data_IF_106300991253
#
_entry.id   IF_106300991253
#
_cell.length_a   1.000
_cell.length_b   1.000
_cell.length_c   1.000
_cell.angle_alpha   90.00
_cell.angle_beta   90.00
_cell.angle_gamma   90.00
#
_symmetry.space_group_name_H-M   'P 1'
#
loop_
_entity.id
_entity.type
_entity.pdbx_description
1 polymer ?
#
# COMPACT_ATOMS: atom_id res chain seq x y z
N UNK A 1 -7.16 -20.68 22.50
CA UNK A 1 -6.19 -19.17 22.65
C UNK A 1 -6.00 -18.55 21.27
N UNK A 2 -6.58 -17.44 20.69
CA UNK A 2 -6.01 -16.66 19.88
C UNK A 2 -4.59 -16.39 19.84
N UNK A 3 -4.18 -17.24 18.55
CA UNK A 3 -3.08 -16.66 18.51
C UNK A 3 -2.51 -15.25 17.75
N UNK A 4 -1.99 -14.49 18.29
CA UNK A 4 -1.82 -13.42 18.02
C UNK A 4 -1.28 -13.00 16.36
N UNK A 5 -2.47 -12.13 15.77
CA UNK A 5 -1.51 -11.89 14.50
C UNK A 5 -0.18 -11.29 14.18
N UNK A 6 0.64 -11.77 13.30
CA UNK A 6 1.61 -11.44 13.48
C UNK A 6 1.99 -10.73 12.27
N UNK A 7 2.49 -10.01 11.66
CA UNK A 7 2.49 -9.33 10.31
C UNK A 7 4.70 -9.12 10.45
N UNK A 8 5.20 -10.54 9.92
CA UNK A 8 6.10 -10.61 9.87
C UNK A 8 7.12 -9.68 8.33
N UNK A 9 7.92 -8.80 9.12
CA UNK A 9 8.36 -7.84 7.74
C UNK A 9 9.90 -8.44 7.86
N UNK A 10 10.45 -8.80 6.72
CA UNK A 10 11.86 -8.70 6.40
C UNK A 10 12.28 -7.92 5.81
N UNK A 11 13.59 -6.96 6.07
CA UNK A 11 14.56 -6.02 5.73
C UNK A 11 15.20 -6.24 4.85
N UNK A 12 16.06 -6.16 3.76
CA UNK A 12 17.28 -6.86 3.35
C UNK A 12 17.51 -5.93 2.15
N UNK A 13 18.82 -6.16 2.00
CA UNK A 13 19.78 -5.23 0.82
C UNK A 13 19.97 -6.72 0.06
N UNK A 14 19.40 -6.36 -1.27
CA UNK A 14 18.76 -7.47 -3.09
C UNK A 14 18.24 -8.86 -2.52
N UNK A 15 18.68 -9.46 -2.98
CA UNK A 15 17.53 -10.68 -3.29
C UNK A 15 17.98 -11.53 -2.38
N UNK A 16 19.14 -12.43 -2.15
CA UNK A 16 20.33 -13.01 -1.69
C UNK A 16 19.93 -13.45 0.13
N UNK A 17 19.75 -12.88 0.47
CA UNK A 17 18.57 -13.02 2.03
C UNK A 17 17.13 -13.47 2.12
N UNK A 18 16.71 -13.57 0.91
CA UNK A 18 15.40 -14.06 0.60
C UNK A 18 15.23 -15.59 0.52
N UNK A 19 16.61 -16.42 0.08
CA UNK A 19 16.71 -17.50 -0.25
C UNK A 19 16.66 -18.78 1.46
N UNK A 20 17.33 -18.09 2.06
CA UNK A 20 17.29 -18.49 3.49
C UNK A 20 15.83 -19.03 3.78
N UNK A 21 15.18 -18.30 3.91
CA UNK A 21 13.52 -18.09 4.50
C UNK A 21 12.96 -18.80 3.70
N UNK A 22 13.22 -19.35 2.25
CA UNK A 22 12.67 -20.50 1.94
C UNK A 22 12.79 -21.55 1.76
N UNK A 23 13.78 -21.82 3.04
CA UNK A 23 13.83 -23.57 3.21
C UNK A 23 13.49 -23.97 3.51
N UNK A 24 12.32 -23.28 4.69
CA UNK A 24 11.58 -24.16 5.17
C UNK A 24 10.48 -24.92 4.44
N UNK A 25 9.85 -24.35 3.43
CA UNK A 25 8.98 -24.80 2.85
C UNK A 25 9.25 -25.80 1.38
N UNK A 26 8.48 -26.34 1.70
CA UNK A 26 8.46 -27.57 0.15
C UNK A 26 8.84 -27.02 -1.00
N UNK A 27 7.78 -26.87 -1.66
CA UNK A 27 8.14 -25.94 -3.14
C UNK A 27 7.48 -24.96 -3.41
N UNK A 28 7.78 -24.25 -4.60
CA UNK A 28 7.53 -22.57 -4.46
C UNK A 28 6.66 -22.17 -5.67
N UNK A 29 5.84 -21.23 -5.98
CA UNK A 29 4.89 -21.40 -6.58
C UNK A 29 5.36 -19.45 -6.96
N UNK A 30 5.83 -19.07 -7.97
CA UNK A 30 5.75 -17.77 -8.39
C UNK A 30 4.64 -17.24 -9.11
N UNK A 31 4.08 -16.57 -8.19
CA UNK A 31 2.99 -15.51 -9.16
C UNK A 31 3.67 -14.02 -9.11
N UNK A 32 4.22 -13.29 -10.61
CA UNK A 32 4.21 -12.28 -10.48
C UNK A 32 4.02 -11.16 -11.48
N UNK A 33 4.20 -10.09 -11.55
CA UNK A 33 3.61 -9.41 -12.66
C UNK A 33 5.21 -9.03 -13.46
N UNK A 34 4.54 -9.27 -14.69
CA UNK A 34 5.25 -9.10 -15.77
C UNK A 34 6.45 -7.75 -16.15
N UNK A 35 5.85 -6.92 -15.55
CA UNK A 35 6.54 -5.52 -15.44
C UNK A 35 7.90 -5.59 -14.71
N UNK A 36 8.16 -6.88 -13.43
CA UNK A 36 9.23 -6.46 -12.44
C UNK A 36 9.53 -8.02 -12.98
N UNK A 37 9.18 -9.29 -13.92
CA UNK A 37 9.82 -10.33 -14.30
C UNK A 37 11.24 -10.29 -14.64
N UNK A 38 12.02 -9.96 -15.08
CA UNK A 38 13.28 -9.66 -15.66
C UNK A 38 14.29 -9.31 -14.36
N UNK A 39 14.03 -7.92 -13.79
CA UNK A 39 14.18 -7.82 -12.78
C UNK A 39 14.48 -8.48 -11.10
N UNK A 40 13.39 -8.59 -10.97
CA UNK A 40 13.07 -9.53 -9.71
C UNK A 40 12.41 -11.14 -10.04
N UNK A 41 11.83 -11.30 -10.91
CA UNK A 41 10.58 -12.88 -10.74
C UNK A 41 11.93 -14.00 -11.54
N UNK A 42 12.50 -13.43 -12.55
CA UNK A 42 13.68 -14.63 -13.10
C UNK A 42 14.79 -14.64 -12.65
N UNK A 43 15.34 -13.94 -12.01
CA UNK A 43 16.53 -14.10 -11.07
C UNK A 43 16.06 -14.86 -9.73
N UNK A 44 14.94 -14.56 -9.37
CA UNK A 44 14.32 -15.71 -7.80
C UNK A 44 14.18 -16.80 -8.68
N UNK A 45 13.49 -16.88 -9.98
CA UNK A 45 12.72 -18.18 -10.35
C UNK A 45 14.50 -18.93 -10.60
N UNK A 46 15.17 -18.33 -11.55
CA UNK A 46 16.36 -19.25 -11.68
C UNK A 46 17.46 -19.50 -10.78
N UNK A 47 17.61 -19.05 -9.37
CA UNK A 47 18.03 -19.54 -8.13
C UNK A 47 17.40 -20.65 -7.63
N UNK A 48 16.06 -20.71 -7.49
CA UNK A 48 15.35 -21.63 -7.52
C UNK A 48 15.37 -23.14 -7.92
N UNK A 49 15.82 -23.13 -9.21
CA UNK A 49 15.69 -24.00 -10.40
C UNK A 49 17.59 -24.43 -9.80
N UNK A 50 18.41 -24.03 -9.16
CA UNK A 50 19.22 -24.47 -9.36
C UNK A 50 20.85 -23.79 -10.23
N UNK A 51 20.14 -22.92 -10.59
CA UNK A 51 20.87 -21.60 -11.13
C UNK A 51 21.91 -21.14 -10.52
N UNK A 52 23.63 -21.25 -10.38
CA UNK A 52 24.65 -20.77 -9.65
C UNK A 52 24.73 -20.96 -7.86
N UNK A 53 24.91 -22.08 -7.92
CA UNK A 53 25.87 -22.08 -6.55
C UNK A 53 27.06 -21.88 -6.61
N UNK A 54 27.31 -20.10 -5.95
CA UNK A 54 28.29 -19.31 -5.98
C UNK A 54 29.13 -20.23 -4.91
N UNK A 55 30.08 -20.86 -5.00
CA UNK A 55 31.25 -21.23 -4.42
C UNK A 55 31.77 -20.78 -2.85
N UNK A 56 30.83 -20.53 -2.04
CA UNK A 56 30.47 -20.82 -0.66
C UNK A 56 29.43 -21.45 -0.17
N UNK A 57 29.55 -22.87 0.67
CA UNK A 57 29.27 -23.58 1.18
C UNK A 57 27.40 -23.46 1.92
N UNK A 58 26.78 -22.71 1.05
CA UNK A 58 25.42 -22.46 1.62
C UNK A 58 24.80 -23.00 0.97
N UNK A 59 23.85 -24.34 1.98
CA UNK A 59 22.62 -24.85 1.53
C UNK A 59 21.23 -24.37 0.41
N UNK A 60 21.56 -25.47 -0.31
CA UNK A 60 20.46 -25.85 -1.67
C UNK A 60 19.27 -25.23 -1.65
N UNK A 61 18.95 -24.24 -1.97
CA UNK A 61 17.72 -24.03 -2.48
C UNK A 61 16.68 -24.65 -3.73
N UNK A 62 18.20 -25.51 -4.56
CA UNK A 62 18.13 -25.62 -5.71
C UNK A 62 16.62 -26.61 -5.65
N UNK A 63 16.26 -26.76 -6.48
CA UNK A 63 14.70 -27.88 -6.98
C UNK A 63 13.85 -27.44 -6.54
N UNK A 64 13.39 -26.20 -5.70
CA UNK A 64 12.04 -25.91 -5.10
C UNK A 64 11.17 -25.23 -5.87
N UNK A 65 11.19 -24.72 -6.78
CA UNK A 65 10.46 -23.98 -7.80
C UNK A 65 10.08 -24.95 -8.87
N UNK A 66 8.18 -25.07 -8.53
CA UNK A 66 7.16 -26.20 -8.93
C UNK A 66 7.02 -25.23 -10.44
N UNK A 67 6.70 -23.88 -10.18
CA UNK A 67 5.86 -23.17 -11.18
C UNK A 67 5.87 -21.54 -11.24
N UNK A 68 5.76 -21.06 -12.48
CA UNK A 68 5.48 -19.40 -12.18
C UNK A 68 4.21 -19.14 -12.88
N UNK A 69 3.33 -18.04 -12.66
CA UNK A 69 2.28 -17.63 -13.23
C UNK A 69 3.09 -15.93 -13.69
N UNK A 70 2.99 -15.66 -14.65
CA UNK A 70 3.58 -14.46 -15.13
C UNK A 70 2.41 -13.71 -15.11
N UNK A 71 1.86 -12.73 -14.39
CA UNK A 71 -0.15 -11.84 -14.59
C UNK A 71 0.69 -10.57 -15.06
N UNK A 72 -0.59 -10.25 -15.69
CA UNK A 72 -0.38 -8.36 -16.29
C UNK A 72 -1.28 -7.83 -14.56
N UNK A 73 -0.51 -7.51 -14.00
CA UNK A 73 -0.98 -6.63 -12.51
C UNK A 73 -1.68 -5.17 -12.72
N UNK A 74 -2.52 -5.16 -14.05
CA UNK A 74 -3.55 -3.87 -14.24
C UNK A 74 -4.74 -4.15 -13.33
N UNK A 75 -5.33 -3.14 -12.67
CA UNK A 75 -6.57 -2.90 -12.18
C UNK A 75 -7.69 -3.88 -12.93
N UNK A 76 -8.04 -3.76 -13.85
CA UNK A 76 -8.80 -4.45 -15.11
C UNK A 76 -8.98 -5.91 -15.05
N UNK A 77 -7.19 -6.62 -14.38
CA UNK A 77 -7.14 -7.91 -14.42
C UNK A 77 -7.01 -8.39 -13.28
N UNK A 78 -7.09 -7.62 -11.78
CA UNK A 78 -7.80 -7.86 -10.61
C UNK A 78 -8.81 -9.08 -10.41
N UNK A 79 -9.21 -9.80 -11.14
CA UNK A 79 -10.52 -10.77 -11.38
C UNK A 79 -10.05 -12.12 -10.56
N UNK A 80 -11.66 -12.62 -10.79
CA UNK A 80 -11.59 -14.52 -10.05
C UNK A 80 -11.03 -14.92 -11.38
N UNK A 81 -11.59 -14.46 -12.75
CA UNK A 81 -10.74 -15.23 -13.96
C UNK A 81 -9.15 -15.25 -13.99
N UNK A 82 -8.39 -14.08 -13.93
CA UNK A 82 -6.91 -14.46 -13.20
C UNK A 82 -6.87 -15.41 -12.27
N UNK A 83 -7.81 -15.72 -11.44
CA UNK A 83 -7.50 -15.86 -9.53
C UNK A 83 -7.46 -17.82 -10.61
N UNK A 84 -9.15 -17.73 -11.71
CA UNK A 84 -8.65 -18.90 -12.36
C UNK A 84 -7.51 -20.16 -12.59
N UNK A 85 -7.28 -18.53 -13.58
CA UNK A 85 -6.08 -19.00 -14.45
C UNK A 85 -4.77 -19.64 -13.52
N UNK A 86 -4.22 -18.55 -12.72
CA UNK A 86 -3.35 -19.16 -11.64
C UNK A 86 -3.49 -20.20 -10.93
N UNK A 87 -4.66 -20.65 -10.84
CA UNK A 87 -5.12 -22.19 -9.69
C UNK A 87 -5.08 -23.40 -10.63
N UNK A 88 -5.38 -22.77 -11.94
CA UNK A 88 -5.16 -24.12 -13.10
C UNK A 88 -3.64 -24.91 -13.11
N UNK A 89 -2.98 -23.61 -13.44
CA UNK A 89 -1.40 -23.86 -13.43
C UNK A 89 -0.87 -24.24 -12.43
N UNK A 90 -1.30 -24.25 -11.36
CA UNK A 90 -0.69 -24.95 -10.15
C UNK A 90 -1.47 -26.12 -10.51
N UNK A 91 -2.89 -26.53 -10.60
CA UNK A 91 -3.17 -27.65 -10.28
C UNK A 91 -2.55 -28.92 -11.51
N UNK A 92 -1.98 -27.96 -12.88
CA UNK A 92 -1.53 -28.76 -14.01
C UNK A 92 0.11 -29.28 -13.06
N UNK A 93 0.54 -28.44 -12.85
CA UNK A 93 1.70 -28.57 -12.49
C UNK A 93 1.83 -29.70 -10.74
N UNK A 94 0.73 -29.99 -10.62
CA UNK A 94 0.56 -30.62 -9.45
C UNK A 94 0.95 -30.19 -8.16
N UNK A 95 0.77 -28.61 -7.59
CA UNK A 95 1.10 -28.22 -6.39
C UNK A 95 0.43 -29.10 -5.28
N UNK A 96 1.36 -29.38 -4.59
CA UNK A 96 0.54 -29.96 -2.87
C UNK A 96 0.03 -28.90 -2.07
N UNK A 97 -0.25 -29.37 -0.90
CA UNK A 97 -0.59 -28.30 0.22
C UNK A 97 0.96 -27.80 1.10
N UNK A 98 1.85 -28.33 0.63
CA UNK A 98 3.08 -27.76 1.05
C UNK A 98 3.66 -26.44 0.42
N UNK A 99 3.03 -26.24 -0.64
CA UNK A 99 3.65 -25.31 -1.60
C UNK A 99 3.22 -23.67 -0.78
N UNK A 100 4.19 -22.92 -1.27
CA UNK A 100 4.86 -21.96 -0.93
C UNK A 100 4.20 -20.87 -2.09
N UNK A 101 3.22 -20.43 -1.92
CA UNK A 101 2.99 -19.07 -2.98
C UNK A 101 4.06 -17.68 -2.77
N UNK A 102 4.52 -17.52 -3.64
CA UNK A 102 5.43 -15.96 -3.85
C UNK A 102 5.07 -15.17 -4.27
N UNK A 103 4.13 -14.09 -4.17
CA UNK A 103 3.96 -13.36 -4.97
C UNK A 103 4.81 -11.69 -5.08
N UNK A 104 5.46 -11.70 -6.36
CA UNK A 104 6.23 -10.68 -6.48
C UNK A 104 5.94 -10.03 -7.61
N UNK A 105 5.72 -8.25 -6.97
CA UNK A 105 5.10 -7.04 -7.44
C UNK A 105 4.23 -6.13 -7.09
N UNK A 106 3.61 -5.36 -7.37
CA UNK A 106 2.79 -4.35 -6.74
C UNK A 106 2.16 -4.93 -5.99
N UNK A 107 0.96 -4.38 -5.66
CA UNK A 107 -0.35 -4.16 -4.09
C UNK A 107 -1.51 -5.37 -5.27
N UNK A 108 -1.51 -5.09 -6.54
CA UNK A 108 -2.10 -5.82 -7.21
C UNK A 108 -1.92 -7.12 -7.42
N UNK A 109 -0.33 -7.72 -7.66
CA UNK A 109 -0.33 -8.73 -7.79
C UNK A 109 -0.01 -9.45 -6.27
N UNK A 110 0.16 -8.60 -4.89
CA UNK A 110 0.18 -9.62 -3.76
C UNK A 110 -1.06 -9.65 -3.05
N UNK A 111 -2.52 -8.27 -3.40
CA UNK A 111 -3.49 -9.11 -3.69
C UNK A 111 -4.16 -10.39 -3.80
N UNK A 112 -3.66 -10.53 -5.45
CA UNK A 112 -4.10 -11.71 -6.48
C UNK A 112 -3.49 -12.74 -5.25
N UNK A 113 -1.86 -13.22 -5.37
CA UNK A 113 -1.14 -14.28 -5.15
C UNK A 113 -1.65 -14.63 -3.70
N UNK A 114 -1.53 -13.30 -2.52
CA UNK A 114 -2.58 -14.15 -1.12
C UNK A 114 -3.57 -14.77 -0.93
N UNK A 115 -4.82 -14.00 -2.32
CA UNK A 115 -6.24 -14.83 -2.34
C UNK A 115 -6.29 -15.70 -3.11
N UNK A 116 -5.08 -16.33 -4.12
CA UNK A 116 -4.78 -17.35 -4.58
C UNK A 116 -4.57 -18.42 -3.70
N UNK A 117 -3.58 -18.19 -3.02
CA UNK A 117 -3.00 -19.05 -1.55
C UNK A 117 -4.06 -19.03 -0.74
N UNK A 118 -4.90 -18.54 -0.27
CA UNK A 118 -6.01 -18.13 0.73
C UNK A 118 -7.16 -19.72 0.22
N UNK A 119 -6.67 -19.50 -0.92
CA UNK A 119 -8.30 -20.44 -1.32
C UNK A 119 -8.04 -21.57 -2.34
N UNK A 120 -6.72 -21.56 -2.55
CA UNK A 120 -6.01 -23.06 -2.99
C UNK A 120 -6.22 -24.41 -2.36
N UNK A 121 -6.71 -25.25 -2.76
CA UNK A 121 -6.81 -26.63 -1.55
C UNK A 121 -7.41 -26.26 -0.18
N UNK A 122 -8.42 -25.12 -0.10
CA UNK A 122 -8.10 -24.60 1.62
C UNK A 122 -7.77 -24.01 2.00
N UNK A 123 -6.54 -23.44 1.56
CA UNK A 123 -5.40 -22.35 2.10
C UNK A 123 -4.10 -23.00 2.01
N UNK A 124 -3.17 -22.63 1.61
CA UNK A 124 -1.62 -22.91 1.68
C UNK A 124 -0.88 -21.94 1.69
N UNK A 125 0.29 -22.21 2.69
CA UNK A 125 1.56 -20.85 2.98
C UNK A 125 1.69 -19.43 1.59
N UNK A 126 1.99 -18.57 1.72
CA UNK A 126 2.40 -17.47 0.70
C UNK A 126 3.17 -16.07 1.26
N UNK A 127 3.70 -15.91 0.73
CA UNK A 127 4.94 -14.59 1.51
C UNK A 127 5.26 -13.85 -0.45
N UNK A 128 5.68 -12.42 0.18
CA UNK A 128 5.47 -11.55 -1.11
C UNK A 128 7.24 -10.57 -0.98
N UNK A 129 7.16 -10.69 -2.02
CA UNK A 129 7.96 -9.64 -2.45
C UNK A 129 7.59 -8.37 -2.83
N UNK A 130 6.85 -7.20 -2.35
CA UNK A 130 6.69 -5.92 -3.41
C UNK A 130 7.53 -5.23 -3.76
N UNK A 131 7.62 -4.92 -4.83
CA UNK A 131 8.35 -3.79 -6.07
C UNK A 131 7.95 -2.75 -6.22
N UNK A 132 6.71 -2.26 -5.78
CA UNK A 132 6.70 -1.01 -5.73
C UNK A 132 6.24 -0.34 -3.84
N UNK A 133 6.76 0.61 -3.83
CA UNK A 133 6.62 1.30 -2.39
C UNK A 133 5.14 1.69 -1.85
N UNK A 134 4.00 1.89 -3.07
CA UNK A 134 2.86 1.67 -2.24
C UNK A 134 2.53 0.30 -1.65
N UNK A 135 2.94 -0.41 -2.27
CA UNK A 135 3.40 -1.87 -1.57
C UNK A 135 3.84 -2.25 -0.87
N UNK A 136 5.08 -1.78 -0.71
CA UNK A 136 6.16 -2.29 0.65
C UNK A 136 5.62 -1.60 1.90
N UNK A 137 4.29 -0.22 2.54
CA UNK A 137 4.35 1.00 2.92
C UNK A 137 2.92 0.29 3.43
N UNK A 138 1.86 -0.01 2.53
CA UNK A 138 0.90 -0.18 2.70
C UNK A 138 -0.01 -1.70 2.01
N UNK A 139 0.29 -2.00 0.72
CA UNK A 139 -0.80 -3.17 0.44
C UNK A 139 -0.16 -4.31 0.66
N UNK A 140 0.77 -5.13 0.81
CA UNK A 140 1.50 -5.40 1.33
C UNK A 140 1.24 -6.00 2.83
N UNK A 141 1.02 -6.02 3.91
CA UNK A 141 0.88 -5.17 4.70
C UNK A 141 -0.57 -5.53 5.53
N UNK A 142 -1.16 -6.38 6.29
CA UNK A 142 -2.09 -6.15 6.82
C UNK A 142 -2.95 -7.33 6.65
N UNK A 143 -2.79 -8.40 5.49
CA UNK A 143 -3.30 -9.33 5.23
C UNK A 143 -4.38 -9.02 4.47
N UNK A 144 -4.78 -7.71 3.93
CA UNK A 144 -5.71 -7.91 3.11
C UNK A 144 -5.77 -8.67 1.83
N UNK A 145 -5.79 -9.13 0.88
CA UNK A 145 -6.20 -10.23 0.19
C UNK A 145 -6.95 -10.29 -0.62
N UNK A 146 -7.05 -9.96 -2.09
CA UNK A 146 -8.92 -10.07 -2.86
C UNK A 146 -8.75 -9.64 -4.16
N UNK A 147 -9.80 -9.69 -5.09
CA UNK A 147 -9.96 -9.59 -6.19
C UNK A 147 -11.27 -8.40 -6.60
N UNK A 148 -11.35 -7.53 -7.80
CA UNK A 148 -12.33 -6.85 -7.83
C UNK A 148 -13.53 -7.71 -8.08
N UNK A 149 -15.21 -7.20 -8.35
CA UNK A 149 -16.03 -8.10 -8.79
C UNK A 149 -16.74 -7.21 -9.47
N UNK A 150 -16.84 -7.09 -10.69
CA UNK A 150 -17.64 -6.28 -11.46
C UNK A 150 -16.96 -4.45 -11.05
N UNK A 151 -18.07 -3.67 -11.11
CA UNK A 151 -17.14 -2.65 -10.96
C UNK A 151 -17.00 -2.03 -9.18
N UNK A 152 -17.07 -2.61 -8.38
CA UNK A 152 -16.29 -3.01 -7.16
C UNK A 152 -15.10 -3.62 -6.90
N UNK A 153 -14.87 -1.95 -6.67
CA UNK A 153 -12.59 -2.81 -5.93
C UNK A 153 -12.52 -3.90 -5.22
N UNK A 154 -12.34 -4.73 -4.71
CA UNK A 154 -11.64 -5.13 -3.51
C UNK A 154 -12.77 -6.13 -2.77
N UNK A 155 -13.96 -6.66 -3.63
CA UNK A 155 -15.42 -7.14 -2.90
C UNK A 155 -15.02 -8.64 -2.54
N UNK A 156 -14.54 -8.92 -3.21
CA UNK A 156 -14.16 -10.58 -3.02
C UNK A 156 -12.65 -10.77 -2.01
N UNK A 157 -12.26 -11.18 -1.12
CA UNK A 157 -11.28 -11.12 -0.36
C UNK A 157 -11.57 -11.90 0.87
N UNK A 158 -10.38 -12.05 1.71
CA UNK A 158 -9.86 -12.78 2.56
C UNK A 158 -8.85 -11.61 3.63
N UNK A 159 -9.16 -11.86 4.82
CA UNK A 159 -8.15 -11.44 5.86
C UNK A 159 -7.05 -12.45 6.43
N UNK A 160 -6.24 -12.61 5.51
CA UNK A 160 -5.45 -13.46 6.19
C UNK A 160 -3.42 -13.39 5.87
N UNK A 161 -2.57 -13.23 6.87
CA UNK A 161 -0.94 -12.65 6.92
C UNK A 161 -0.35 -13.91 5.96
N UNK A 162 0.39 -12.99 5.34
CA UNK A 162 1.86 -13.91 4.71
C UNK A 162 2.67 -14.40 5.97
N UNK A 163 3.43 -15.58 5.52
CA UNK A 163 4.35 -15.69 6.33
C UNK A 163 5.34 -15.13 6.91
N UNK A 164 5.57 -13.69 5.55
CA UNK A 164 6.56 -12.65 5.49
C UNK A 164 6.41 -12.07 4.46
N UNK A 165 6.44 -10.67 4.74
CA UNK A 165 6.73 -9.70 3.65
C UNK A 165 8.44 -9.55 3.64
N UNK A 166 8.96 -9.56 2.88
CA UNK A 166 10.09 -9.34 1.98
C UNK A 166 10.54 -8.11 1.13
N UNK A 167 10.96 -6.72 2.10
CA UNK A 167 11.00 -5.79 1.79
C UNK A 167 12.37 -5.27 1.09
N UNK A 168 12.43 -5.26 -0.09
CA UNK A 168 14.03 -4.92 -1.01
C UNK A 168 13.77 -3.72 -1.81
N UNK A 169 14.63 -2.50 -1.41
CA UNK A 169 14.42 -1.28 -1.80
C UNK A 169 15.43 -1.01 -3.24
N UNK A 170 15.83 -2.12 -3.91
CA UNK A 170 16.25 -2.09 -5.14
C UNK A 170 14.92 -2.03 -5.97
N UNK A 171 14.47 -2.81 -5.66
CA UNK A 171 12.99 -2.78 -6.82
C UNK A 171 12.73 -1.70 -7.10
N UNK A 172 12.57 -0.30 -6.55
CA UNK A 172 12.15 0.53 -6.55
C UNK A 172 12.92 1.71 -7.24
N UNK A 173 14.50 0.99 -7.76
CA UNK A 173 15.27 1.96 -8.95
C UNK A 173 14.32 2.20 -9.66
N UNK A 174 13.53 0.74 -10.22
CA UNK A 174 13.42 1.03 -11.65
C UNK A 174 11.72 1.16 -11.65
N UNK A 175 11.04 2.07 -10.90
CA UNK A 175 9.73 2.35 -9.99
C UNK A 175 8.87 3.33 -11.09
N UNK A 176 8.33 3.77 -11.94
CA UNK A 176 8.12 4.98 -12.48
C UNK A 176 7.41 5.98 -11.79
N UNK A 177 8.19 7.19 -11.72
CA UNK A 177 7.60 8.28 -11.34
C UNK A 177 6.15 8.21 -10.36
N UNK A 178 5.25 8.54 -11.01
CA UNK A 178 3.98 8.19 -11.35
C UNK A 178 3.30 7.44 -9.78
N UNK A 179 3.90 5.72 -10.55
CA UNK A 179 3.58 4.85 -9.04
C UNK A 179 4.52 4.89 -7.70
N UNK A 180 6.10 5.63 -8.03
CA UNK A 180 6.62 6.14 -7.12
C UNK A 180 5.80 7.32 -6.03
N UNK A 181 5.33 8.42 -6.29
CA UNK A 181 4.96 8.91 -5.72
C UNK A 181 3.45 8.77 -5.28
N UNK A 182 3.17 8.01 -5.65
CA UNK A 182 1.14 7.09 -5.28
C UNK A 182 2.20 6.34 -3.92
N UNK A 183 3.14 5.80 -3.66
CA UNK A 183 3.80 5.26 -2.53
C UNK A 183 4.03 6.47 -1.40
N UNK A 184 4.64 6.94 -2.47
CA UNK A 184 4.95 8.40 -1.17
C UNK A 184 3.70 9.15 -0.28
N UNK A 185 2.96 9.61 -1.21
CA UNK A 185 1.70 9.44 -0.37
C UNK A 185 0.80 8.58 0.40
N UNK A 186 1.25 7.44 0.85
CA UNK A 186 0.64 6.50 1.47
C UNK A 186 1.81 6.38 2.86
N UNK A 187 3.19 6.06 2.57
CA UNK A 187 4.30 6.80 3.48
C UNK A 187 3.75 7.83 4.36
N UNK A 188 3.73 9.23 3.54
CA UNK A 188 2.98 10.49 4.49
C UNK A 188 1.79 9.77 5.16
N UNK A 189 1.13 8.94 4.53
CA UNK A 189 -0.55 9.04 5.45
C UNK A 189 -0.24 8.54 6.53
N UNK A 190 0.64 7.74 6.15
CA UNK A 190 1.21 6.70 7.50
C UNK A 190 1.71 7.42 8.72
N UNK A 191 2.95 8.46 8.65
CA UNK A 191 3.73 8.95 9.26
C UNK A 191 2.94 10.50 9.98
N UNK A 192 1.71 10.68 8.99
CA UNK A 192 0.86 11.80 9.44
C UNK A 192 -0.01 11.49 10.90
N UNK A 193 -0.16 9.63 10.26
CA UNK A 193 -1.03 9.21 11.57
C UNK A 193 -0.22 8.98 12.59
N UNK A 194 1.03 8.60 12.74
CA UNK A 194 1.84 8.51 13.94
C UNK A 194 3.53 8.68 14.56
N UNK A 195 3.88 9.26 12.79
CA UNK A 195 4.92 9.66 13.45
C UNK A 195 5.75 11.22 12.24
N UNK A 196 5.58 11.67 12.94
CA UNK A 196 6.14 13.77 12.95
C UNK A 196 7.33 13.77 12.50
N UNK A 197 8.37 13.08 13.50
CA UNK A 197 9.84 13.34 12.90
C UNK A 197 10.21 12.35 11.61
N UNK A 198 9.64 11.36 11.17
CA UNK A 198 9.01 10.63 9.90
C UNK A 198 8.83 11.30 8.56
N UNK A 199 7.92 11.90 9.22
CA UNK A 199 7.19 12.77 8.01
C UNK A 199 8.67 13.49 7.66
N UNK A 200 8.99 14.87 8.62
CA UNK A 200 9.92 15.65 8.28
C UNK A 200 11.09 15.27 7.69
N UNK A 201 11.75 14.25 7.92
CA UNK A 201 12.37 13.54 6.71
C UNK A 201 12.35 12.94 5.80
N UNK A 202 10.93 12.16 5.81
CA UNK A 202 10.68 11.84 4.14
C UNK A 202 10.17 13.39 3.01
N UNK A 203 9.68 14.52 3.80
CA UNK A 203 9.12 15.67 2.91
C UNK A 203 10.89 16.25 2.44
N UNK A 204 11.54 16.37 4.06
CA UNK A 204 13.21 16.50 3.75
C UNK A 204 13.54 16.02 2.56
N UNK A 205 14.20 14.80 2.63
CA UNK A 205 15.28 14.23 1.42
C UNK A 205 13.51 13.92 -0.01
N UNK A 206 12.40 14.03 -0.39
CA UNK A 206 12.40 14.35 -1.13
C UNK A 206 12.27 15.72 -1.66
N UNK A 207 12.32 16.93 -0.89
CA UNK A 207 12.92 18.45 -1.76
C UNK A 207 14.24 18.02 -1.71
N UNK A 208 15.04 17.40 -1.58
CA UNK A 208 16.30 17.18 -1.70
C UNK A 208 16.67 16.78 -2.91
N UNK A 209 15.92 15.69 -3.20
CA UNK A 209 16.09 15.19 -4.54
C UNK A 209 15.63 15.57 -5.75
N UNK A 210 14.81 16.65 -5.22
CA UNK A 210 14.43 17.29 -6.81
C UNK A 210 15.43 18.40 -6.54
N UNK A 211 16.03 19.38 -5.79
CA UNK A 211 16.97 20.31 -5.95
C UNK A 211 18.16 19.90 -6.52
N UNK A 212 18.38 18.92 -6.42
CA UNK A 212 19.66 17.74 -7.49
C UNK A 212 19.36 17.49 -8.68
N UNK A 213 17.64 17.28 -8.79
CA UNK A 213 17.89 17.10 -10.49
C UNK A 213 17.59 18.57 -11.55
N UNK A 214 17.56 19.75 -10.65
CA UNK A 214 17.08 20.81 -11.02
C UNK A 214 19.28 21.45 -11.41
N UNK A 215 19.56 20.96 -10.42
CA UNK A 215 21.33 21.42 -10.78
C UNK A 215 22.26 20.44 -11.36
N UNK A 216 21.58 19.44 -12.16
CA UNK A 216 21.61 18.51 -12.99
C UNK A 216 21.74 18.91 -13.91
N UNK A 217 23.24 19.76 -14.89
CA UNK A 217 23.52 20.28 -16.06
C UNK A 217 23.00 19.06 -17.18
N UNK A 218 22.13 19.62 -18.34
CA UNK A 218 21.58 18.69 -19.49
C UNK A 218 22.43 18.28 -20.14
N UNK A 219 23.83 18.08 -20.17
CA UNK A 219 24.57 17.70 -20.82
C UNK A 219 25.06 15.70 -20.82
N UNK A 220 24.37 15.18 -19.74
CA UNK A 220 24.96 13.88 -19.66
C UNK A 220 23.68 12.83 -19.81
N UNK A 221 23.08 12.37 -20.69
CA UNK A 221 22.21 11.59 -21.62
C UNK A 221 23.48 10.21 -21.60
N UNK A 222 22.99 9.77 -20.38
CA UNK A 222 24.12 8.62 -20.03
C UNK A 222 23.35 7.86 -18.61
N UNK A 223 22.48 6.64 -19.19
CA UNK A 223 21.53 5.75 -18.12
C UNK A 223 20.27 6.47 -17.44
N UNK A 224 19.02 6.74 -17.72
CA UNK A 224 18.35 7.28 -17.19
C UNK A 224 17.78 6.81 -15.62
N UNK A 225 18.75 6.37 -14.45
CA UNK A 225 18.69 6.49 -13.39
C UNK A 225 18.56 7.54 -12.86
N UNK A 226 17.23 8.00 -12.54
CA UNK A 226 16.87 9.25 -11.52
C UNK A 226 17.10 8.72 -10.51
N UNK A 227 17.92 9.36 -9.76
CA UNK A 227 18.34 9.45 -8.08
C UNK A 227 16.40 9.51 -7.13
N UNK A 228 16.17 8.13 -6.71
CA UNK A 228 15.32 7.73 -5.85
C UNK A 228 16.00 8.08 -4.98
N UNK A 229 15.59 9.22 -3.68
CA UNK A 229 16.06 9.45 -3.15
C UNK A 229 15.73 7.99 -1.62
N UNK A 230 16.45 7.72 -1.29
CA UNK A 230 17.03 6.71 0.17
C UNK A 230 16.21 6.94 0.90
N UNK A 231 14.86 6.25 0.53
CA UNK A 231 13.77 6.11 1.57
C UNK A 231 13.43 4.98 2.01
N UNK A 232 14.61 4.16 1.68
CA UNK A 232 13.81 2.43 2.45
C UNK A 232 14.11 2.18 3.78
N UNK A 233 15.17 2.96 4.63
CA UNK A 233 14.68 3.05 5.96
C UNK A 233 13.31 3.54 6.51
N UNK A 234 12.70 4.66 5.94
CA UNK A 234 11.48 4.98 6.30
C UNK A 234 10.33 3.94 5.55
N UNK A 235 10.46 3.69 4.66
CA UNK A 235 9.81 2.58 3.78
C UNK A 235 9.42 1.36 5.06
N UNK A 236 10.49 1.06 5.55
CA UNK A 236 10.57 -0.16 6.90
C UNK A 236 9.85 0.09 8.01
N UNK A 237 9.85 1.65 8.03
CA UNK A 237 9.64 2.27 9.77
C UNK A 237 7.90 2.15 9.14
N UNK A 238 7.38 2.94 8.45
CA UNK A 238 5.87 2.97 8.05
C UNK A 238 5.30 1.42 8.08
N UNK A 239 6.26 0.70 7.26
CA UNK A 239 5.35 -0.79 7.42
C UNK A 239 5.57 -1.55 8.68
N UNK A 240 6.46 -0.88 9.86
CA UNK A 240 6.39 -1.59 10.94
C UNK A 240 5.55 -0.55 11.59
N UNK A 241 5.09 0.45 11.62
CA UNK A 241 4.02 1.19 12.55
C UNK A 241 2.71 0.79 11.92
N UNK A 242 2.64 0.76 10.46
CA UNK A 242 1.18 -0.22 10.09
C UNK A 242 1.27 -1.70 10.12
N UNK A 243 2.37 -2.28 10.23
CA UNK A 243 1.90 -3.63 10.90
C UNK A 243 1.56 -3.68 12.83
N UNK A 244 2.35 -2.46 13.54
CA UNK A 244 2.35 -2.48 14.83
C UNK A 244 0.13 -2.47 14.53
N UNK A 245 -0.35 -1.78 14.10
CA UNK A 245 -1.60 -1.07 14.30
C UNK A 245 -2.81 -2.05 13.91
N UNK A 246 -2.38 -2.99 12.94
CA UNK A 246 -3.26 -4.27 12.48
C UNK A 246 -3.02 -5.38 13.50
N UNK A 247 -1.49 -5.63 13.96
CA UNK A 247 -1.99 -6.85 15.15
C UNK A 247 -2.48 -6.22 16.34
N UNK A 248 -2.66 -4.76 16.62
CA UNK A 248 -3.99 -4.21 17.35
C UNK A 248 -5.49 -4.40 16.98
N UNK A 249 -5.52 -4.66 15.56
CA UNK A 249 -7.33 -4.61 14.97
C UNK A 249 -7.04 -5.31 14.03
N UNK A 250 -6.93 -7.07 14.19
CA UNK A 250 -6.58 -7.15 12.59
C UNK A 250 -8.31 -7.05 11.95
N UNK A 251 -9.32 -6.99 12.20
CA UNK A 251 -10.42 -7.08 11.50
C UNK A 251 -11.12 -5.93 11.88
N UNK A 252 -10.23 -4.68 11.55
CA UNK A 252 -10.69 -3.35 11.44
C UNK A 252 -11.59 -2.80 12.45
N UNK A 253 -11.87 -3.37 13.75
CA UNK A 253 -13.34 -2.78 14.18
C UNK A 253 -13.33 -1.73 14.89
N UNK A 254 -11.81 -1.18 15.11
CA UNK A 254 -11.52 0.16 16.00
C UNK A 254 -10.43 0.68 15.59
N UNK A 255 -9.02 0.54 15.99
CA UNK A 255 -7.45 1.82 15.75
C UNK A 255 -7.37 1.40 14.06
N UNK A 256 -7.27 0.29 13.81
CA UNK A 256 -6.73 0.06 12.60
C UNK A 256 -7.32 0.92 11.41
N UNK A 257 -9.06 1.46 12.06
CA UNK A 257 -9.53 2.19 10.82
C UNK A 257 -8.56 3.83 10.80
N UNK A 258 -7.79 4.05 11.73
CA UNK A 258 -6.90 5.24 11.44
C UNK A 258 -6.06 5.40 10.01
N UNK A 259 -5.78 4.10 9.89
CA UNK A 259 -5.05 3.69 8.36
C UNK A 259 -6.09 3.95 7.26
N UNK A 260 -7.38 4.50 7.46
CA UNK A 260 -8.35 5.66 6.75
C UNK A 260 -8.16 7.08 6.14
N UNK A 261 -6.89 7.42 6.97
CA UNK A 261 -7.03 9.19 6.70
C UNK A 261 -6.76 9.42 5.75
N UNK A 262 -7.77 10.04 5.05
CA UNK A 262 -7.70 10.56 3.80
C UNK A 262 -8.66 9.84 2.52
N UNK A 263 -8.75 8.68 3.11
CA UNK A 263 -9.60 7.53 1.79
C UNK A 263 -11.02 7.83 1.56
N UNK A 264 -12.05 8.15 2.62
CA UNK A 264 -13.18 8.67 2.72
C UNK A 264 -13.37 9.46 1.27
N UNK A 265 -12.46 10.27 1.21
CA UNK A 265 -12.36 11.83 -0.04
C UNK A 265 -11.59 10.82 -1.59
N UNK A 266 -10.52 9.89 -1.38
CA UNK A 266 -9.73 9.42 -2.38
C UNK A 266 -10.91 8.11 -2.83
N UNK A 267 -11.27 7.49 -2.24
CA UNK A 267 -12.63 6.58 -3.03
C UNK A 267 -13.49 7.42 -3.88
N UNK A 268 -14.05 8.96 -3.13
CA UNK A 268 -14.87 9.71 -3.86
C UNK A 268 -14.26 10.47 -5.41
N UNK A 269 -12.91 10.46 -5.20
CA UNK A 269 -12.21 10.91 -6.46
C UNK A 269 -11.64 9.93 -7.10
N UNK A 270 -11.64 8.57 -6.81
CA UNK A 270 -11.26 7.24 -8.13
C UNK A 270 -12.60 7.14 -9.05
N UNK A 271 -13.60 7.19 -7.95
CA UNK A 271 -14.62 6.89 -8.56
C UNK A 271 -15.34 7.90 -9.70
N UNK A 272 -15.10 9.47 -9.64
CA UNK A 272 -15.58 10.05 -10.13
C UNK A 272 -14.24 10.23 -11.32
N UNK A 273 -12.99 10.25 -10.84
CA UNK A 273 -12.00 10.06 -12.20
C UNK A 273 -11.79 8.97 -13.48
N UNK A 274 -12.82 8.04 -12.67
CA UNK A 274 -13.34 6.66 -13.53
C UNK A 274 -11.42 6.02 -14.14
N UNK A 275 -10.60 6.16 -13.14
CA UNK A 275 -9.35 5.53 -13.06
C UNK A 275 -8.17 6.56 -13.99
N UNK A 276 -8.57 8.36 -13.90
CA UNK A 276 -7.55 8.58 -14.48
C UNK A 276 -6.58 9.06 -13.57
N UNK A 277 -6.78 9.13 -11.88
CA UNK A 277 -6.20 9.23 -10.64
C UNK A 277 -5.77 8.18 -10.07
N UNK A 278 -4.57 7.97 -9.85
CA UNK A 278 -3.87 6.83 -9.55
C UNK A 278 -4.20 6.77 -7.62
N UNK A 279 -4.18 5.75 -6.73
CA UNK A 279 -4.83 5.63 -5.04
C UNK A 279 -4.09 7.16 -4.98
N UNK A 280 -2.61 6.69 -4.58
CA UNK A 280 -1.63 7.67 -3.70
C UNK A 280 -2.25 9.27 -4.36
N UNK A 281 -2.69 9.64 -5.51
CA UNK A 281 -3.05 10.60 -5.74
C UNK A 281 -4.36 11.36 -5.47
N UNK A 282 -4.88 10.57 -5.41
CA UNK A 282 -6.56 10.66 -4.44
C UNK A 282 -6.12 10.76 -3.47
N UNK A 283 -5.21 9.67 -2.56
CA UNK A 283 -4.85 10.07 -1.01
C UNK A 283 -4.35 11.00 -0.42
N UNK A 284 -3.78 11.70 -1.48
CA UNK A 284 -3.02 12.80 -1.36
C UNK A 284 -4.15 14.19 -0.96
N UNK A 285 -4.74 14.10 -1.70
CA UNK A 285 -5.67 15.55 -2.09
C UNK A 285 -7.09 15.03 -0.90
N UNK A 286 -7.27 13.58 -1.08
CA UNK A 286 -8.04 12.99 0.28
C UNK A 286 -7.79 13.69 1.86
N UNK A 287 -6.21 13.63 1.79
CA UNK A 287 -5.69 13.81 3.35
C UNK A 287 -5.36 15.46 3.37
N UNK A 288 -5.36 16.58 2.45
CA UNK A 288 -5.55 17.90 2.13
C UNK A 288 -7.13 18.13 2.90
N UNK A 289 -8.31 17.15 2.13
CA UNK A 289 -9.33 17.71 2.47
C UNK A 289 -9.96 17.19 3.64
N UNK A 290 -9.46 16.18 4.48
CA UNK A 290 -9.47 15.74 5.36
C UNK A 290 -8.67 17.18 6.67
N UNK A 291 -7.54 17.15 6.16
CA UNK A 291 -7.25 18.53 7.21
C UNK A 291 -8.36 19.62 6.68
N UNK A 292 -8.42 19.87 5.94
CA UNK A 292 -9.55 20.86 6.09
C UNK A 292 -10.78 20.97 6.63
N UNK A 293 -11.16 19.75 6.15
CA UNK A 293 -12.43 19.34 7.41
C UNK A 293 -11.66 19.59 8.86
N UNK A 294 -10.61 19.12 9.49
CA UNK A 294 -10.64 18.95 10.51
C UNK A 294 -10.20 20.27 11.36
N UNK A 295 -9.48 21.40 10.34
CA UNK A 295 -9.62 22.68 10.74
C UNK A 295 -10.77 23.23 11.04
N UNK A 296 -11.87 22.96 10.45
CA UNK A 296 -13.29 23.34 10.28
C UNK A 296 -13.48 23.04 11.50
N UNK A 297 -13.98 21.41 12.49
CA UNK A 297 -14.50 21.00 13.07
C UNK A 297 -13.76 21.48 14.56
N UNK A 298 -12.68 21.49 14.09
CA UNK A 298 -11.68 22.42 15.57
C UNK A 298 -12.63 22.59 16.95
N UNK A 299 -12.60 22.20 17.96
CA UNK A 299 -13.45 22.76 19.27
C UNK A 299 -15.06 22.62 18.96
N UNK A 300 -15.40 21.81 18.17
CA UNK A 300 -17.05 22.07 17.61
C UNK A 300 -17.55 20.01 17.91
N UNK A 301 -16.72 19.74 17.60
CA UNK A 301 -16.98 18.09 17.69
C UNK A 301 -16.58 17.70 18.86
N UNK A 302 -16.85 16.45 19.23
CA UNK A 302 -15.67 15.58 19.88
C UNK A 302 -15.42 14.54 19.33
N UNK A 303 -14.32 13.68 19.55
CA UNK A 303 -14.17 12.25 18.68
C UNK A 303 -14.62 11.18 19.53
N UNK A 304 -14.10 10.05 18.90
CA UNK A 304 -14.76 8.48 19.49
C UNK A 304 -14.40 8.21 20.87
N UNK A 305 -13.80 9.12 21.81
CA UNK A 305 -13.13 8.76 23.43
C UNK A 305 -13.87 9.76 23.93
N UNK A 306 -14.79 10.64 23.29
CA UNK A 306 -15.71 11.31 23.61
C UNK A 306 -14.87 12.90 23.92
N UNK A 307 -13.77 12.93 23.72
CA UNK A 307 -12.87 14.45 24.31
C UNK A 307 -13.29 15.08 23.11
N UNK A 308 -13.26 16.39 23.35
CA UNK A 308 -13.34 17.62 22.44
C UNK A 308 -12.41 17.54 21.36
N UNK A 309 -12.34 17.36 19.91
CA UNK A 309 -11.22 17.57 18.73
C UNK A 309 -10.68 18.55 18.06
N UNK A 310 -9.71 18.65 18.93
CA UNK A 310 -8.67 20.02 18.59
C UNK A 310 -7.99 19.59 17.51
N UNK A 311 -7.90 20.47 16.16
CA UNK A 311 -6.93 20.26 15.51
C UNK A 311 -5.67 21.73 15.19
N UNK A 312 -4.46 20.69 14.86
CA UNK A 312 -3.09 22.61 15.15
C UNK A 312 -3.46 23.03 14.04
N UNK A 313 -3.47 24.80 14.15
CA UNK A 313 -3.36 25.72 13.81
C UNK A 313 -2.46 25.83 12.54
N UNK A 314 -2.96 25.97 10.93
CA UNK A 314 -2.38 26.09 9.99
C UNK A 314 -1.94 24.63 9.54
N UNK A 315 -2.25 23.22 10.22
CA UNK A 315 -1.93 22.37 9.68
C UNK A 315 -2.23 21.97 7.84
N UNK A 316 -3.29 22.46 7.73
CA UNK A 316 -3.48 22.27 5.98
C UNK A 316 -2.62 23.03 5.39
N UNK A 317 -2.78 24.47 5.58
CA UNK A 317 -1.48 25.10 5.00
C UNK A 317 -0.02 24.62 4.58
N UNK A 318 0.25 23.94 6.00
CA UNK A 318 1.97 23.36 6.03
C UNK A 318 1.67 21.83 5.03
N UNK A 319 0.65 20.72 5.31
CA UNK A 319 0.36 19.94 4.34
C UNK A 319 0.02 20.31 2.99
N UNK A 320 -0.34 21.26 2.10
CA UNK A 320 -0.62 21.71 0.93
C UNK A 320 0.91 22.10 0.55
N UNK A 321 1.22 22.51 1.24
CA UNK A 321 2.60 23.53 0.79
C UNK A 321 3.69 21.92 0.73
N UNK A 322 4.03 21.25 1.75
CA UNK A 322 5.07 20.26 1.65
C UNK A 322 4.85 18.97 0.65
N UNK A 323 3.51 18.61 0.42
CA UNK A 323 2.60 17.80 -0.84
C UNK A 323 3.09 18.82 -2.12
N UNK A 324 3.01 19.82 -2.31
CA UNK A 324 3.30 20.81 -3.64
C UNK A 324 4.56 21.02 -3.60
N UNK A 325 5.50 20.56 -2.83
CA UNK A 325 6.95 20.69 -2.47
C UNK A 325 7.34 19.33 -3.23
N UNK A 326 7.08 18.51 -2.82
CA UNK A 326 7.56 16.98 -3.66
C UNK A 326 6.84 16.46 -4.23
N UNK A 327 5.43 17.70 -5.44
CA UNK A 327 5.15 16.94 -6.54
C UNK A 327 4.09 16.28 -6.12
N UNK A 328 3.37 16.27 -4.87
CA UNK A 328 1.87 15.47 -5.18
C UNK A 328 0.84 16.32 -5.40
N UNK A 329 -0.42 15.72 -5.87
CA UNK A 329 -1.74 17.18 -6.06
C UNK A 329 -1.95 17.58 -4.50
N UNK A 330 -2.56 18.71 -4.77
CA UNK A 330 -3.23 19.24 -3.45
C UNK A 330 -4.90 19.72 -3.41
N UNK A 331 -4.83 19.72 -5.10
CA UNK A 331 -6.05 20.22 -5.37
C UNK A 331 -7.21 19.40 -5.50
N UNK A 332 -8.28 19.45 -4.91
CA UNK A 332 -10.08 18.61 -5.79
C UNK A 332 -10.25 19.09 -6.91
N UNK A 333 -10.03 17.88 -8.22
CA UNK A 333 -11.22 18.57 -9.66
C UNK A 333 -12.55 18.65 -9.43
N UNK A 334 -12.98 17.95 -8.31
CA UNK A 334 -14.29 18.36 -8.03
C UNK A 334 -15.28 19.23 -7.08
N UNK A 335 -16.42 19.40 -7.47
CA UNK A 335 -17.00 20.28 -6.62
C UNK A 335 -17.26 19.57 -5.33
N UNK A 336 -17.48 20.07 -3.90
CA UNK A 336 -18.30 19.69 -2.75
C UNK A 336 -19.33 18.73 -3.14
N UNK A 337 -20.19 19.50 -3.50
CA UNK A 337 -21.60 18.32 -4.07
C UNK A 337 -21.19 17.39 -4.86
N UNK A 338 -20.17 17.16 -5.89
CA UNK A 338 -20.20 15.87 -6.47
C UNK A 338 -19.41 14.92 -5.61
N UNK A 339 -18.42 15.73 -4.47
CA UNK A 339 -17.74 14.77 -3.78
C UNK A 339 -18.92 14.09 -2.85
N UNK A 340 -19.50 14.90 -2.22
CA UNK A 340 -20.79 14.85 -1.35
C UNK A 340 -21.83 13.25 -1.93
N UNK A 341 -22.20 13.81 -3.19
CA UNK A 341 -23.38 12.76 -3.64
C UNK A 341 -22.67 11.50 -3.98
N UNK A 342 -20.83 11.36 -4.31
CA UNK A 342 -20.18 10.25 -4.71
C UNK A 342 -20.06 9.53 -3.13
N UNK A 343 -19.30 9.86 -2.06
CA UNK A 343 -19.34 9.64 -1.14
C UNK A 343 -20.82 9.47 0.13
N UNK A 344 -22.31 9.41 -0.12
CA UNK A 344 -23.27 8.85 0.57
C UNK A 344 -23.84 7.86 -0.51
N UNK A 345 -23.76 8.03 -1.76
CA UNK A 345 -24.14 6.38 -2.52
C UNK A 345 -23.39 5.29 -1.83
N UNK A 346 -21.98 5.21 -1.19
CA UNK A 346 -21.41 4.26 -1.14
C UNK A 346 -21.89 4.19 0.48
N UNK A 347 -22.51 4.21 1.27
CA UNK A 347 -22.85 4.84 2.75
C UNK A 347 -24.29 4.62 2.85
N UNK A 348 -25.35 4.21 2.31
CA UNK A 348 -26.34 3.27 2.59
C UNK A 348 -26.78 2.75 2.87
N UNK A 349 -25.66 1.84 3.20
CA UNK A 349 -25.73 0.89 4.16
C UNK A 349 -25.29 0.83 5.97
N UNK A 350 -24.78 1.96 5.93
CA UNK A 350 -24.13 2.20 7.64
C UNK A 350 -25.30 3.06 8.60
N UNK A 351 -25.62 3.61 7.47
CA UNK A 351 -26.70 4.57 8.35
C UNK A 351 -25.67 6.08 7.84
N UNK A 352 -26.96 7.36 8.35
CA UNK A 352 -26.36 8.57 8.25
C UNK A 352 -25.24 9.40 8.87
N UNK A 353 -23.85 8.85 9.52
CA UNK A 353 -23.04 9.30 10.11
C UNK A 353 -22.14 8.76 9.66
N UNK A 354 -20.85 9.48 9.13
CA UNK A 354 -19.59 8.55 8.57
C UNK A 354 -18.68 8.69 9.49
N UNK A 355 -17.52 7.55 9.67
CA UNK A 355 -16.17 7.87 10.47
C UNK A 355 -15.39 9.16 9.33
N UNK A 356 -15.04 9.95 9.94
CA UNK A 356 -13.75 10.68 9.42
C UNK A 356 -12.51 10.31 9.83
N UNK A 357 -11.25 10.00 9.34
CA UNK A 357 -10.17 10.31 9.99
C UNK A 357 -9.56 11.39 10.07
N UNK A 358 -9.43 12.21 10.85
CA UNK A 358 -8.99 13.92 11.54
C UNK A 358 -8.09 13.75 11.82
N UNK A 359 -6.92 14.39 10.66
CA UNK A 359 -5.40 14.61 11.69
C UNK A 359 -5.76 15.59 12.89
N UNK A 360 -5.23 15.79 13.83
CA UNK A 360 -5.34 16.60 14.83
C UNK A 360 -3.70 17.63 14.91
N UNK A 361 -2.86 16.40 14.68
CA UNK A 361 -1.54 17.46 14.33
C UNK A 361 -0.74 16.17 13.33
N UNK A 362 0.28 16.16 13.02
CA UNK A 362 1.25 15.56 12.09
C UNK A 362 1.69 14.51 13.33
N UNK A 363 1.85 13.33 13.13
CA UNK A 363 1.97 11.87 14.31
C UNK A 363 0.86 11.75 14.89
N UNK A 364 -0.74 12.33 14.66
CA UNK A 364 -1.96 12.15 15.32
C UNK A 364 -3.12 12.58 14.52
N UNK A 365 -3.76 11.14 14.27
CA UNK A 365 -4.94 11.68 14.24
C UNK A 365 -6.30 11.12 15.12
N UNK A 366 -7.40 11.43 14.81
CA UNK A 366 -8.99 10.91 15.67
C UNK A 366 -10.04 10.93 14.60
N UNK A 367 -10.29 9.43 15.34
CA UNK A 367 -11.75 9.71 14.32
C UNK A 367 -12.86 10.22 14.82
N UNK A 368 -13.72 10.73 14.07
CA UNK A 368 -14.51 11.47 14.53
C UNK A 368 -16.00 11.25 13.57
N UNK A 369 -17.17 11.13 14.35
CA UNK A 369 -18.27 10.29 13.42
C UNK A 369 -19.02 11.59 13.40
N UNK A 370 -19.53 12.23 11.63
CA UNK A 370 -20.39 13.37 11.50
C UNK A 370 -21.60 12.64 10.88
N UNK A 371 -22.71 13.66 11.14
CA UNK A 371 -23.51 13.28 9.50
C UNK A 371 -23.26 13.86 8.64
N UNK A 372 -23.66 13.38 7.49
CA UNK A 372 -23.24 13.81 6.28
C UNK A 372 -24.18 15.25 5.57
N UNK A 373 -25.09 15.34 6.38
CA UNK A 373 -25.86 17.05 6.51
C UNK A 373 -25.03 17.37 6.42
N UNK A 374 -24.22 17.72 7.78
CA UNK A 374 -23.20 18.52 8.51
C UNK A 374 -21.91 19.06 7.87
N UNK A 375 -21.20 17.77 6.94
CA UNK A 375 -20.11 17.75 5.82
C UNK A 375 -20.32 19.20 4.95
N UNK A 376 -22.01 19.06 4.48
CA UNK A 376 -22.12 19.78 3.51
C UNK A 376 -21.50 21.76 4.29
N UNK A 377 -22.65 21.62 5.64
CA UNK A 377 -22.48 23.20 6.22
C UNK A 377 -20.77 23.16 6.48
N UNK A 378 -19.95 22.49 6.84
CA UNK A 378 -18.60 22.45 7.25
C UNK A 378 -17.48 22.71 6.24
N UNK A 379 -17.77 22.12 5.14
CA UNK A 379 -17.22 23.01 3.88
C UNK A 379 -17.33 23.75 2.81
N UNK A 380 -18.16 24.39 3.56
CA UNK A 380 -19.01 25.61 2.47
C UNK A 380 -18.25 27.05 3.35
N UNK A 381 -17.79 27.10 4.80
CA UNK A 381 -17.29 28.05 5.50
C UNK A 381 -15.98 28.03 4.67
N UNK A 382 -16.28 29.20 3.70
CA UNK A 382 -14.53 29.83 3.38
C UNK A 382 -14.01 30.73 4.94
#
# INVERSE_FOLDING_TARGET
MNEKVKCRIVRAEGLDPLFPLLEDFGTVWIVCDRNVWEQVGNPVSERLRGGHANSGGGLSVCNKLLGVSIIDASEANKTMETVESVVGDMLEAGADRNVLVLGIGGGITTDLAGFVASIYKRGVRFAFVPTTLLAQVDAAIGGKNGVNFRSYKNMIGVIRQPEFTYIYNESLKTLPQRAFLSGVAELLKTFIIADADAYNDVVGRMKAGKANELDADCSSEKDGGRSIPEIGDLAARAAEIKASIVEQDPEEHGLRRVLNLGHTFAHAIEKLSSGRWSHGEAVAVGIILAARLAESLSDKVTDSDGLSFICEEGLRARLERDFKAIGLPTECPYTLKEMSDAMSKDKKAEGDRINFILPAKIGSVKIVKINIEQYDLYSTSE
#
